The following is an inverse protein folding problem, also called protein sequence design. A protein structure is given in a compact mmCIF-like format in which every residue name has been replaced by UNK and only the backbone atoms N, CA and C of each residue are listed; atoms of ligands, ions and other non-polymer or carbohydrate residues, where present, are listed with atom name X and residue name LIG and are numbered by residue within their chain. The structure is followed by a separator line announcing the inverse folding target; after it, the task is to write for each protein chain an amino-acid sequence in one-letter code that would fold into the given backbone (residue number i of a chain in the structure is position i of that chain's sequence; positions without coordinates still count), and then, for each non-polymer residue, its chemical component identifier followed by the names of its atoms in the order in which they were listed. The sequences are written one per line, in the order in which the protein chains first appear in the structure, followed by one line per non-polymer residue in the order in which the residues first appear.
data_IF_126252004529
#
_entry.id   IF_126252004529
#
_cell.length_a   1.000
_cell.length_b   1.000
_cell.length_c   1.000
_cell.angle_alpha   90.00
_cell.angle_beta   90.00
_cell.angle_gamma   90.00
#
_symmetry.space_group_name_H-M   'P 1'
#
loop_
_entity.id
_entity.type
_entity.pdbx_description
1 polymer ?
#
# COMPACT_ATOMS: atom_id res chain seq x y z
N UNK A 1 -24.30 10.09 -7.62
CA UNK A 1 -23.23 10.81 -8.80
C UNK A 1 -21.72 10.69 -8.19
N UNK A 2 -20.72 9.60 -8.66
CA UNK A 2 -20.30 8.42 -8.06
C UNK A 2 -19.16 8.87 -7.46
N UNK A 3 -18.68 9.28 -6.18
CA UNK A 3 -17.70 9.61 -4.98
C UNK A 3 -16.65 8.18 -5.20
N UNK A 4 -15.58 8.70 -6.58
CA UNK A 4 -14.43 7.69 -6.59
C UNK A 4 -13.74 7.64 -4.85
N UNK A 5 -14.24 6.97 -4.48
CA UNK A 5 -13.08 6.79 -2.98
C UNK A 5 -11.50 6.64 -3.26
N UNK A 6 -11.37 7.98 -2.98
CA UNK A 6 -9.83 7.85 -2.59
C UNK A 6 -9.08 6.97 -1.73
N UNK A 7 -8.08 5.92 -2.00
CA UNK A 7 -7.47 5.38 -1.42
C UNK A 7 -6.54 6.19 0.03
N UNK A 8 -7.63 6.95 0.28
CA UNK A 8 -7.07 7.79 1.74
C UNK A 8 -7.20 6.96 3.15
N UNK A 9 -5.63 5.89 2.93
CA UNK A 9 -5.03 5.44 4.63
C UNK A 9 -4.46 6.15 5.55
N UNK A 10 -5.89 7.42 5.77
CA UNK A 10 -5.81 7.92 7.06
C UNK A 10 -4.72 9.24 7.08
N UNK A 11 -4.06 9.08 8.00
CA UNK A 11 -3.00 10.38 8.39
C UNK A 11 -1.93 9.87 7.11
N UNK A 12 -1.47 8.81 6.40
CA UNK A 12 -0.45 8.93 5.36
C UNK A 12 -1.07 9.45 4.18
N UNK A 13 -2.75 8.97 3.87
CA UNK A 13 -3.22 9.70 2.72
C UNK A 13 -2.76 11.04 3.04
N UNK A 14 -3.05 11.75 4.63
CA UNK A 14 -2.82 13.43 4.46
C UNK A 14 -1.91 13.94 4.07
N UNK A 15 -0.48 13.29 4.52
CA UNK A 15 1.16 13.38 4.30
C UNK A 15 1.01 13.44 2.87
N UNK A 16 0.40 12.66 2.02
CA UNK A 16 0.72 12.54 0.74
C UNK A 16 -0.19 13.52 0.14
N UNK A 17 -1.27 13.99 0.36
CA UNK A 17 -1.80 14.93 -0.19
C UNK A 17 -1.27 16.44 -0.01
N UNK A 18 -0.57 16.57 1.19
CA UNK A 18 0.97 17.63 1.28
C UNK A 18 1.76 17.56 0.37
N UNK A 19 2.61 16.57 0.08
CA UNK A 19 3.44 16.22 -0.44
C UNK A 19 3.32 16.17 -2.19
N UNK A 20 2.20 16.05 -2.50
CA UNK A 20 1.33 16.20 -3.69
C UNK A 20 1.00 17.57 -4.24
N UNK A 21 0.74 18.61 -2.75
CA UNK A 21 0.61 19.92 -3.29
C UNK A 21 2.12 21.17 -3.23
N UNK A 22 2.93 20.63 -2.03
CA UNK A 22 4.41 20.70 -2.53
C UNK A 22 5.23 20.35 -3.23
N UNK A 23 5.01 18.99 -3.71
CA UNK A 23 6.20 18.84 -4.63
C UNK A 23 6.02 19.42 -6.43
N UNK A 24 7.14 20.01 -6.81
CA UNK A 24 7.69 20.90 -7.52
C UNK A 24 7.41 20.79 -8.77
N UNK A 25 6.68 19.46 -9.37
CA UNK A 25 6.63 18.81 -10.29
C UNK A 25 7.34 17.17 -10.96
N UNK A 26 6.51 16.34 -10.91
CA UNK A 26 7.65 14.95 -11.66
C UNK A 26 6.33 13.92 -11.03
N UNK A 27 7.06 13.09 -10.78
CA UNK A 27 6.34 11.57 -10.58
C UNK A 27 6.27 11.34 -9.06
N UNK A 28 5.64 11.10 -8.54
CA UNK A 28 5.49 10.69 -6.84
C UNK A 28 4.73 9.09 -6.97
N UNK A 29 6.05 8.42 -6.30
CA UNK A 29 5.86 6.53 -6.02
C UNK A 29 5.85 6.21 -4.84
N UNK A 30 4.59 5.51 -4.67
CA UNK A 30 4.26 4.88 -3.50
C UNK A 30 4.06 3.25 -3.17
N UNK A 31 4.44 2.78 -2.38
CA UNK A 31 4.07 1.33 -1.82
C UNK A 31 3.06 1.16 -0.83
N UNK A 32 2.63 0.60 -0.96
CA UNK A 32 1.48 0.26 -0.07
C UNK A 32 0.84 -1.07 0.09
N UNK A 33 0.90 -1.70 1.27
CA UNK A 33 -0.01 -2.89 1.67
C UNK A 33 -1.54 -2.82 0.94
N UNK A 34 -1.68 -4.53 0.58
CA UNK A 34 -3.33 -4.14 -0.12
C UNK A 34 -4.05 -4.72 1.01
N UNK A 35 -5.15 -4.10 1.37
CA UNK A 35 -6.22 -4.42 2.67
C UNK A 35 -7.75 -4.91 1.63
N UNK A 36 -7.89 -6.01 2.31
CA UNK A 36 -9.18 -7.18 1.95
C UNK A 36 -9.89 -6.29 1.97
N UNK A 37 -10.41 -5.35 2.64
CA UNK A 37 -11.59 -4.86 2.64
C UNK A 37 -11.80 -3.54 1.96
N UNK A 38 -10.90 -3.13 0.59
CA UNK A 38 -10.82 -2.08 -0.07
C UNK A 38 -10.90 -2.82 -1.51
N UNK A 39 -11.68 -1.99 -1.99
CA UNK A 39 -11.82 -2.27 -3.42
C UNK A 39 -11.11 -1.12 -4.23
N UNK A 40 -10.15 -1.30 -4.88
CA UNK A 40 -8.79 -0.76 -5.51
C UNK A 40 -8.94 -0.96 -7.25
N UNK A 41 -10.11 -1.32 -7.33
CA UNK A 41 -10.86 -1.10 -8.99
C UNK A 41 -9.87 -2.50 -10.29
N UNK A 42 -9.62 -1.77 -11.42
CA UNK A 42 -8.67 -2.15 -12.04
C UNK A 42 -7.23 -2.23 -11.80
N UNK A 43 -6.42 -3.45 -11.94
CA UNK A 43 -4.78 -2.94 -11.88
C UNK A 43 -4.16 -3.88 -12.84
N UNK A 44 -3.11 -3.39 -12.78
CA UNK A 44 -2.12 -3.81 -13.92
C UNK A 44 -0.88 -4.44 -12.69
N UNK A 45 -0.82 -5.80 -13.48
CA UNK A 45 0.68 -7.01 -12.94
C UNK A 45 1.91 -5.98 -13.32
N UNK A 46 2.71 -5.98 -12.26
CA UNK A 46 3.65 -5.04 -12.28
C UNK A 46 5.15 -6.11 -11.95
N UNK A 47 5.04 -6.43 -11.03
CA UNK A 47 6.11 -7.86 -10.93
C UNK A 47 5.59 -8.60 -9.53
N UNK A 48 6.25 -9.65 -9.53
CA UNK A 48 6.09 -10.99 -8.73
C UNK A 48 7.86 -11.19 -7.71
N UNK A 49 7.70 -10.83 -6.68
CA UNK A 49 8.99 -11.45 -6.23
C UNK A 49 8.69 -11.99 -4.75
N UNK A 50 10.21 -12.55 -3.85
CA UNK A 50 10.57 -13.56 -2.97
C UNK A 50 11.09 -12.42 -1.70
N UNK A 51 10.73 -12.93 -0.68
CA UNK A 51 11.15 -12.18 0.87
C UNK A 51 11.41 -13.21 1.56
N UNK A 52 12.48 -13.38 2.50
CA UNK A 52 12.39 -13.64 3.76
C UNK A 52 12.72 -13.08 5.15
N UNK A 53 11.21 -13.76 6.11
CA UNK A 53 10.59 -12.51 7.07
C UNK A 53 10.44 -14.04 7.90
N UNK A 54 11.50 -13.82 9.10
CA UNK A 54 11.34 -14.86 10.48
C UNK A 54 11.53 -16.06 9.81
N UNK A 55 12.65 -16.11 9.33
CA UNK A 55 12.94 -17.71 8.68
C UNK A 55 11.95 -18.38 7.67
N UNK A 56 11.11 -17.71 7.06
CA UNK A 56 10.20 -18.30 5.79
C UNK A 56 10.00 -17.30 5.04
N UNK A 57 9.80 -17.78 3.56
CA UNK A 57 9.79 -17.09 2.41
C UNK A 57 8.59 -16.53 2.26
N UNK A 58 8.68 -15.76 1.43
CA UNK A 58 7.21 -15.02 1.45
C UNK A 58 6.96 -14.49 -0.17
N UNK A 59 5.96 -14.94 -0.48
CA UNK A 59 5.91 -14.15 -2.48
C UNK A 59 5.13 -13.09 -2.48
N UNK A 60 5.27 -12.18 -2.31
CA UNK A 60 4.84 -11.06 -2.80
C UNK A 60 4.24 -10.92 -4.26
N UNK A 61 2.98 -10.33 -4.33
CA UNK A 61 2.58 -9.86 -5.79
C UNK A 61 2.32 -8.42 -5.98
N UNK A 62 2.93 -7.59 -6.92
CA UNK A 62 3.28 -5.95 -7.43
C UNK A 62 2.33 -5.84 -8.42
N UNK A 63 1.29 -5.44 -7.72
CA UNK A 63 0.27 -4.62 -9.11
C UNK A 63 0.66 -2.64 -9.28
N UNK A 64 0.31 -2.53 -9.98
CA UNK A 64 0.61 -1.13 -10.53
C UNK A 64 -0.38 0.17 -10.71
N UNK A 65 -0.67 0.61 -10.16
CA UNK A 65 -2.03 1.83 -10.50
C UNK A 65 -1.19 3.51 -10.66
N UNK A 66 -1.44 4.20 -12.21
CA UNK A 66 -0.87 5.13 -11.86
C UNK A 66 -2.54 6.33 -12.21
N UNK A 67 -2.19 7.26 -12.01
CA UNK A 67 -3.04 8.50 -11.81
C UNK A 67 -2.24 9.95 -11.76
N UNK A 68 -2.80 11.06 -12.69
CA UNK A 68 -1.83 12.23 -12.36
C UNK A 68 -3.16 13.21 -11.61
N UNK A 69 -2.26 13.85 -10.42
CA UNK A 69 -3.38 15.23 -9.91
C UNK A 69 -1.56 15.99 -10.11
N UNK A 70 -2.81 17.26 -10.45
CA UNK A 70 -2.22 18.99 -10.45
C UNK A 70 -0.33 18.53 -11.35
N UNK A 71 -0.51 18.14 -11.86
CA UNK A 71 0.72 17.97 -12.87
C UNK A 71 1.73 17.13 -12.21
N UNK A 72 1.41 16.10 -11.29
CA UNK A 72 2.00 15.49 -10.91
C UNK A 72 1.71 13.99 -11.48
N UNK A 73 2.48 12.87 -11.78
CA UNK A 73 2.65 11.86 -11.93
C UNK A 73 2.51 10.91 -10.40
N UNK A 74 1.50 10.14 -10.49
CA UNK A 74 1.44 9.26 -9.25
C UNK A 74 0.89 7.59 -9.53
N UNK A 75 2.23 6.77 -8.89
CA UNK A 75 2.27 5.60 -9.21
C UNK A 75 2.11 4.88 -7.61
N UNK A 76 0.93 3.59 -7.87
CA UNK A 76 0.82 3.07 -6.44
C UNK A 76 1.31 1.62 -6.88
N UNK A 77 2.52 1.38 -5.86
CA UNK A 77 2.84 -0.41 -5.93
C UNK A 77 2.09 -0.81 -5.17
N UNK A 78 1.07 -2.01 -5.31
CA UNK A 78 0.04 -1.97 -4.22
C UNK A 78 0.33 -3.73 -4.04
N UNK A 79 1.00 -3.54 -2.60
CA UNK A 79 1.54 -5.04 -2.41
C UNK A 79 0.41 -6.00 -1.86
N UNK A 80 0.49 -7.08 -2.38
CA UNK A 80 -0.68 -7.96 -2.21
C UNK A 80 0.09 -9.27 -1.62
N UNK A 81 -0.16 -9.75 0.01
CA UNK A 81 0.17 -10.98 0.05
C UNK A 81 -0.97 -11.34 1.54
N UNK A 82 -1.12 -12.34 1.81
CA UNK A 82 -1.80 -12.47 3.21
C UNK A 82 -2.16 -12.06 3.92
N UNK A 83 -1.13 -11.67 4.96
CA UNK A 83 -0.56 -11.08 5.74
C UNK A 83 -1.12 -9.06 6.06
N UNK A 84 -1.04 -8.63 4.34
CA UNK A 84 -1.26 -7.19 4.11
C UNK A 84 -3.41 -7.65 4.06
N UNK A 85 -3.46 -8.56 3.15
CA UNK A 85 -5.07 -8.39 2.82
C UNK A 85 -5.96 -8.93 4.03
N UNK A 86 -5.41 -9.53 5.22
CA UNK A 86 -6.17 -9.98 6.15
C UNK A 86 -6.14 -8.97 6.99
N UNK A 87 -6.05 -8.15 6.48
CA UNK A 87 -6.11 -6.29 7.59
C UNK A 87 -7.46 -5.32 6.58
N UNK A 88 -7.65 -4.72 7.76
CA UNK A 88 -8.71 -3.74 6.81
C UNK A 88 -8.02 -2.20 6.90
N UNK A 89 -8.65 -1.46 6.02
CA UNK A 89 -8.36 -0.15 6.27
C UNK A 89 -8.71 0.65 7.65
N UNK A 90 -9.46 0.23 8.06
CA UNK A 90 -9.95 0.65 9.39
C UNK A 90 -8.85 0.14 10.17
N UNK A 91 -8.44 -0.74 10.61
CA UNK A 91 -7.32 -1.25 11.79
C UNK A 91 -6.31 -1.76 10.77
N UNK A 92 -5.68 -1.36 10.16
CA UNK A 92 -4.76 -1.89 9.54
C UNK A 92 -3.36 -2.31 10.50
N UNK A 93 -3.37 -1.85 11.90
CA UNK A 93 -2.49 -2.30 12.80
C UNK A 93 -3.21 -2.96 14.32
N UNK A 94 -3.67 -3.60 14.30
CA UNK A 94 -4.64 -4.71 15.24
C UNK A 94 -3.79 -4.57 16.29
N UNK A 95 -4.56 -4.18 17.36
CA UNK A 95 -3.72 -4.14 18.92
C UNK A 95 -4.06 -5.74 19.09
N UNK A 96 -3.19 -6.15 20.38
CA UNK A 96 -1.84 -5.90 20.62
C UNK A 96 -0.60 -5.72 19.46
N UNK A 97 0.22 -4.78 19.12
CA UNK A 97 1.15 -4.61 17.96
C UNK A 97 2.51 -5.85 18.92
N UNK A 98 2.36 -6.14 19.46
CA UNK A 98 3.30 -7.18 19.86
C UNK A 98 3.38 -8.86 19.96
N UNK A 99 2.19 -9.07 19.06
CA UNK A 99 1.93 -10.53 18.74
C UNK A 99 3.05 -10.49 17.19
N UNK A 100 3.79 -11.70 17.66
CA UNK A 100 4.47 -11.95 16.47
C UNK A 100 4.15 -11.90 14.82
N UNK A 101 2.74 -12.40 14.51
CA UNK A 101 2.42 -11.72 13.77
C UNK A 101 2.24 -10.26 12.80
N UNK A 102 2.19 -9.52 13.54
CA UNK A 102 1.93 -7.86 13.04
C UNK A 102 3.58 -7.39 13.28
N UNK A 103 4.85 -8.05 14.06
CA UNK A 103 6.34 -7.77 13.63
C UNK A 103 6.30 -8.63 12.19
N UNK A 104 5.32 -9.28 11.83
CA UNK A 104 6.01 -9.83 10.56
C UNK A 104 5.52 -9.13 9.01
N UNK A 105 4.05 -8.43 9.71
CA UNK A 105 3.46 -7.96 8.71
C UNK A 105 4.10 -6.76 8.33
N UNK A 106 4.79 -5.61 9.42
CA UNK A 106 5.93 -4.73 9.19
C UNK A 106 7.12 -4.87 8.67
N UNK A 107 7.88 -6.07 9.27
CA UNK A 107 9.08 -7.25 8.44
C UNK A 107 8.45 -7.20 7.16
N UNK A 108 7.36 -7.56 6.78
CA UNK A 108 7.46 -7.78 5.05
C UNK A 108 6.99 -6.59 4.07
N UNK A 109 6.60 -5.81 4.80
CA UNK A 109 6.52 -4.41 4.22
C UNK A 109 7.58 -3.57 4.37
N UNK A 110 8.36 -3.14 4.92
CA UNK A 110 9.35 -2.99 5.15
C UNK A 110 10.44 -3.64 4.09
N UNK A 111 10.84 -4.33 3.57
CA UNK A 111 11.52 -5.10 3.06
C UNK A 111 11.06 -5.10 1.42
N UNK A 112 9.87 -4.88 1.08
CA UNK A 112 9.25 -4.45 0.02
C UNK A 112 9.85 -3.14 -0.30
#
# INVERSE_FOLDING_TARGET
DNSKKYISAGGLGKVEDQMLREHPQGTLSLAHPMFGDVDYGPLDEFMDFEIFVDGKEHKVKVYTMESEVNQIKRVWYLLSHDLFTERSKKAPYPSPMTKIRNLRYFSLWNQC
#
